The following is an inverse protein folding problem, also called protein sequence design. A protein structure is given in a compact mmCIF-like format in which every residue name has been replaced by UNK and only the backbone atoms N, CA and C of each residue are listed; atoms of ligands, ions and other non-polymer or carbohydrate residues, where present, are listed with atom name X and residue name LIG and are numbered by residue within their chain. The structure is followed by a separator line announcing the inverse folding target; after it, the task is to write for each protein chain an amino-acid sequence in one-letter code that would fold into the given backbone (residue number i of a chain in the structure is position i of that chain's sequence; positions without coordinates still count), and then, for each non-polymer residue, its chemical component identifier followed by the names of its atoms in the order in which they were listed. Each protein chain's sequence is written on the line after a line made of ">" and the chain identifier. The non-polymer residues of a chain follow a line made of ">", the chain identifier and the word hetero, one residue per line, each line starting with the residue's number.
data_IF_924090682426
#
_entry.id   IF_924090682426
#
_cell.length_a   1.000
_cell.length_b   1.000
_cell.length_c   1.000
_cell.angle_alpha   90.00
_cell.angle_beta   90.00
_cell.angle_gamma   90.00
#
_symmetry.space_group_name_H-M   'P 1'
#
loop_
_entity.id
_entity.type
_entity.pdbx_description
1 polymer ?
#
# COMPACT_ATOMS: atom_id res chain seq x y z
N UNK A 1 20.14 4.44 -36.86
CA UNK A 1 20.80 5.12 -35.30
C UNK A 1 18.99 5.11 -34.45
N UNK A 2 18.59 4.07 -33.61
CA UNK A 2 17.32 4.39 -32.65
C UNK A 2 18.28 4.83 -31.73
N UNK A 3 17.47 6.00 -31.73
CA UNK A 3 17.11 7.20 -30.70
C UNK A 3 16.96 6.58 -29.36
N UNK A 4 18.39 6.39 -28.66
CA UNK A 4 18.31 6.08 -27.38
C UNK A 4 18.19 7.26 -26.40
N UNK A 5 16.39 6.94 -26.40
CA UNK A 5 15.99 7.67 -25.35
C UNK A 5 16.67 7.96 -23.86
N UNK A 6 16.90 9.08 -23.55
CA UNK A 6 17.93 9.55 -22.29
C UNK A 6 17.43 8.67 -21.37
N UNK A 7 18.09 7.47 -20.64
CA UNK A 7 17.40 6.89 -19.40
C UNK A 7 17.31 7.31 -18.46
N UNK A 8 17.93 8.70 -18.61
CA UNK A 8 17.10 9.60 -17.07
C UNK A 8 15.92 9.97 -17.92
N UNK A 9 14.89 9.96 -18.63
CA UNK A 9 13.77 10.66 -19.28
C UNK A 9 13.02 9.71 -18.90
N UNK A 10 13.19 7.77 -19.28
CA UNK A 10 13.02 7.01 -18.57
C UNK A 10 12.32 6.90 -17.22
N UNK A 11 13.66 6.95 -16.40
CA UNK A 11 13.51 6.79 -15.12
C UNK A 11 13.33 8.10 -14.18
N UNK A 12 12.89 9.27 -14.50
CA UNK A 12 12.03 10.60 -14.36
C UNK A 12 10.50 10.43 -14.66
N UNK A 13 10.26 9.76 -15.58
CA UNK A 13 8.78 9.21 -16.35
C UNK A 13 8.52 8.38 -14.75
N UNK A 14 8.98 7.08 -14.98
CA UNK A 14 8.88 6.15 -13.93
C UNK A 14 8.58 6.66 -12.59
N UNK A 15 9.30 7.46 -12.37
CA UNK A 15 9.05 8.01 -10.93
C UNK A 15 7.86 8.66 -10.56
N UNK A 16 7.76 9.50 -11.78
CA UNK A 16 6.15 10.18 -11.63
C UNK A 16 5.01 9.40 -11.25
N UNK A 17 5.08 8.47 -12.51
CA UNK A 17 4.10 7.42 -12.04
C UNK A 17 4.21 6.74 -10.66
N UNK A 18 5.11 6.37 -9.99
CA UNK A 18 5.21 5.93 -9.12
C UNK A 18 4.42 7.29 -7.86
N UNK A 19 5.13 8.23 -7.89
CA UNK A 19 4.23 9.51 -7.21
C UNK A 19 2.75 9.03 -7.26
N UNK A 20 2.11 9.10 -8.95
CA UNK A 20 0.66 9.63 -9.01
C UNK A 20 -0.29 8.46 -8.13
N UNK A 21 0.45 6.89 -8.30
CA UNK A 21 0.19 5.66 -7.59
C UNK A 21 0.19 5.84 -6.17
N UNK A 22 0.88 6.47 -6.30
CA UNK A 22 1.21 6.87 -4.22
C UNK A 22 0.04 7.46 -4.11
N UNK A 23 -0.12 8.53 -4.22
CA UNK A 23 -1.20 9.94 -3.91
C UNK A 23 -2.56 9.42 -4.27
N UNK A 24 -2.89 8.49 -5.80
CA UNK A 24 -4.18 7.62 -5.18
C UNK A 24 -4.31 7.29 -4.11
N UNK A 25 -3.25 5.93 -4.11
CA UNK A 25 -3.73 5.40 -2.90
C UNK A 25 -3.99 5.60 -1.44
N UNK A 26 -2.89 6.84 -1.63
CA UNK A 26 -3.52 7.94 -0.42
C UNK A 26 -4.80 7.98 -0.14
N UNK A 27 -5.59 9.27 -1.19
CA UNK A 27 -6.74 9.45 -1.22
C UNK A 27 -7.50 8.26 -1.60
N UNK A 28 -7.09 6.98 -1.81
CA UNK A 28 -8.20 5.77 -1.54
C UNK A 28 -8.51 5.27 -0.14
N UNK A 29 -7.38 5.63 0.57
CA UNK A 29 -7.34 4.76 2.15
C UNK A 29 -8.07 6.36 2.89
N UNK A 30 -7.69 7.48 2.70
CA UNK A 30 -8.34 8.71 3.83
C UNK A 30 -9.69 8.43 2.77
N UNK A 31 -10.29 7.89 1.65
CA UNK A 31 -11.95 8.02 1.91
C UNK A 31 -12.51 6.90 2.79
N UNK A 32 -12.19 5.94 2.73
CA UNK A 32 -12.46 4.88 3.31
C UNK A 32 -12.18 4.95 5.04
N UNK A 33 -10.97 5.36 5.53
CA UNK A 33 -11.12 6.13 7.06
C UNK A 33 -11.90 7.01 6.99
N UNK A 34 -12.27 8.27 6.28
CA UNK A 34 -13.67 8.75 6.61
C UNK A 34 -14.91 8.18 6.79
N UNK A 35 -15.24 7.39 5.76
CA UNK A 35 -16.18 6.08 6.36
C UNK A 35 -15.92 5.64 7.32
N UNK A 36 -15.11 4.78 7.74
CA UNK A 36 -15.19 4.19 9.46
C UNK A 36 -15.37 4.91 10.59
N UNK A 37 -14.78 6.14 10.35
CA UNK A 37 -14.67 7.72 11.42
C UNK A 37 -16.37 7.71 11.38
N UNK A 38 -17.22 7.96 10.39
CA UNK A 38 -18.09 7.86 9.87
C UNK A 38 -19.31 6.89 10.73
N UNK A 39 -18.81 6.24 10.61
CA UNK A 39 -19.81 4.22 11.46
C UNK A 39 -18.79 4.62 12.82
N UNK A 40 -17.96 4.92 13.28
CA UNK A 40 -17.81 5.20 14.65
C UNK A 40 -18.59 6.16 14.89
N UNK A 41 -18.53 7.14 14.95
CA UNK A 41 -19.58 8.72 15.51
C UNK A 41 -21.14 8.15 15.59
N UNK A 42 -21.77 7.28 14.66
CA UNK A 42 -22.71 6.55 14.63
C UNK A 42 -23.33 5.87 15.46
N UNK A 43 -22.47 4.82 16.16
CA UNK A 43 -21.82 4.18 16.78
C UNK A 43 -21.95 4.56 18.00
N UNK A 44 -21.22 5.94 18.65
CA UNK A 44 -21.39 6.71 19.80
C UNK A 44 -22.86 7.24 20.02
N UNK A 45 -23.47 7.57 19.00
CA UNK A 45 -24.56 7.96 19.10
C UNK A 45 -25.55 7.09 19.52
N UNK A 46 -25.04 5.63 19.43
CA UNK A 46 -26.48 4.44 19.22
C UNK A 46 -27.02 4.01 17.69
N UNK A 47 -26.74 4.66 16.65
CA UNK A 47 -27.68 4.97 15.61
C UNK A 47 -27.14 4.14 14.39
N UNK A 48 -26.37 3.05 14.55
CA UNK A 48 -25.90 2.11 13.54
C UNK A 48 -27.12 1.56 12.92
N UNK A 49 -27.12 1.40 11.95
CA UNK A 49 -28.63 0.74 11.57
C UNK A 49 -27.97 -0.86 11.03
N UNK A 50 -28.77 -1.73 10.84
CA UNK A 50 -28.95 -3.17 10.30
C UNK A 50 -27.73 -3.27 9.20
N UNK A 51 -27.98 -2.60 7.74
CA UNK A 51 -27.07 -2.19 6.87
C UNK A 51 -25.48 -1.47 7.34
N UNK A 52 -26.01 -0.94 8.00
CA UNK A 52 -23.93 -0.35 8.85
C UNK A 52 -23.59 -1.44 9.57
N UNK A 53 -24.06 -2.31 10.43
CA UNK A 53 -23.17 -3.65 11.20
C UNK A 53 -23.00 -4.11 10.02
N UNK A 54 -23.95 -4.92 8.78
CA UNK A 54 -23.63 -5.69 7.66
C UNK A 54 -22.03 -4.79 6.87
N UNK A 55 -22.32 -3.67 6.52
CA UNK A 55 -21.50 -2.94 5.95
C UNK A 55 -19.82 -3.36 6.89
N UNK A 56 -19.69 -3.25 7.86
CA UNK A 56 -18.67 -3.40 8.93
C UNK A 56 -18.76 -4.94 8.67
N UNK A 57 -19.44 -5.48 9.10
CA UNK A 57 -19.18 -7.51 9.35
C UNK A 57 -18.45 -7.88 7.66
N UNK A 58 -18.89 -7.61 6.19
CA UNK A 58 -18.37 -7.65 5.17
C UNK A 58 -17.46 -6.96 4.94
N UNK A 59 -16.97 -5.44 4.99
CA UNK A 59 -15.71 -5.01 4.97
C UNK A 59 -14.83 -5.27 6.16
N UNK A 60 -15.23 -5.87 6.89
CA UNK A 60 -14.18 -6.54 7.94
C UNK A 60 -13.39 -7.85 7.54
N UNK A 61 -14.20 -8.88 7.11
CA UNK A 61 -13.81 -9.90 6.68
C UNK A 61 -13.05 -9.54 5.09
N UNK A 62 -13.44 -8.93 4.11
CA UNK A 62 -12.45 -8.23 2.91
C UNK A 62 -11.26 -7.52 3.34
N UNK A 63 -11.37 -7.14 3.98
CA UNK A 63 -10.11 -5.82 4.71
C UNK A 63 -9.03 -7.05 5.10
N UNK A 64 -9.58 -7.74 6.22
CA UNK A 64 -8.65 -9.36 6.81
C UNK A 64 -8.54 -10.20 5.28
N UNK A 65 -8.70 -10.65 4.45
CA UNK A 65 -8.35 -11.47 3.15
C UNK A 65 -7.18 -10.36 2.59
N UNK A 66 -7.75 -9.12 2.34
CA UNK A 66 -6.43 -8.33 1.69
C UNK A 66 -5.35 -8.09 2.42
N UNK A 67 -5.01 -8.32 3.99
CA UNK A 67 -4.35 -8.25 4.64
C UNK A 67 -3.49 -9.22 4.04
N UNK A 68 -3.87 -10.24 4.84
CA UNK A 68 -3.40 -12.15 4.15
C UNK A 68 -2.58 -11.66 3.37
N UNK A 69 -3.49 -11.29 1.81
CA UNK A 69 -2.74 -11.65 0.45
C UNK A 69 -1.54 -10.32 0.76
N UNK A 70 -1.54 -9.52 1.41
CA UNK A 70 -0.33 -8.35 1.52
C UNK A 70 0.41 -8.81 2.30
N UNK A 71 0.33 -9.58 3.28
CA UNK A 71 1.51 -9.76 3.76
C UNK A 71 2.07 -11.23 3.30
N UNK A 72 1.66 -12.28 3.06
CA UNK A 72 2.03 -13.00 1.76
C UNK A 72 2.84 -11.97 0.52
N UNK A 73 2.32 -11.47 -0.14
CA UNK A 73 3.31 -10.79 -0.62
C UNK A 73 4.66 -10.09 -0.38
N UNK A 74 4.56 -9.49 0.99
CA UNK A 74 5.86 -8.76 1.73
C UNK A 74 6.81 -9.87 1.82
N UNK A 75 6.17 -11.06 2.27
CA UNK A 75 7.23 -12.01 2.11
C UNK A 75 8.06 -12.79 1.39
N UNK A 76 6.89 -12.65 -0.15
CA UNK A 76 7.68 -13.41 -0.71
C UNK A 76 8.68 -12.38 -1.75
N UNK A 77 7.96 -11.03 -1.77
CA UNK A 77 9.18 -9.57 -2.23
C UNK A 77 10.22 -9.10 -1.54
N UNK A 78 10.12 -9.54 0.03
CA UNK A 78 11.92 -9.40 0.82
C UNK A 78 13.23 -10.15 0.17
N UNK A 79 12.99 -11.55 -0.37
CA UNK A 79 13.83 -12.14 -0.60
C UNK A 79 14.27 -11.60 -1.96
N UNK A 80 13.43 -11.76 -2.69
CA UNK A 80 13.68 -10.73 -4.20
C UNK A 80 13.98 -9.76 -4.47
N UNK A 81 13.84 -8.52 -3.63
CA UNK A 81 14.09 -7.49 -3.67
C UNK A 81 15.81 -7.49 -3.09
N UNK A 82 16.02 -8.43 -2.13
CA UNK A 82 17.40 -8.09 -1.79
C UNK A 82 18.32 -8.72 -3.11
N UNK A 83 17.80 -9.74 -3.67
CA UNK A 83 18.17 -10.74 -5.18
C UNK A 83 18.29 -9.05 -6.23
N UNK A 84 17.66 -8.58 -5.87
CA UNK A 84 17.80 -7.56 -7.31
C UNK A 84 18.74 -6.21 -6.73
N UNK A 85 18.76 -6.02 -5.33
CA UNK A 85 19.90 -5.31 -5.21
C UNK A 85 21.00 -5.74 -5.31
N UNK A 86 21.37 -6.83 -5.00
CA UNK A 86 22.29 -7.82 -5.40
C UNK A 86 23.01 -7.59 -6.82
N UNK A 87 21.62 -7.82 -7.94
CA UNK A 87 21.93 -8.36 -9.50
C UNK A 87 22.77 -6.25 -9.68
N UNK A 88 22.37 -5.22 -9.28
CA UNK A 88 22.52 -4.28 -9.56
C UNK A 88 23.96 -3.59 -9.15
N UNK A 89 24.03 -4.18 -7.62
CA UNK A 89 25.42 -4.09 -7.52
C UNK A 89 26.24 -5.01 -8.16
N UNK A 90 26.45 -5.99 -8.71
CA UNK A 90 27.20 -6.29 -9.63
C UNK A 90 27.04 -6.17 -10.98
N UNK A 91 26.21 -5.25 -11.17
CA UNK A 91 25.85 -4.93 -12.80
C UNK A 91 26.36 -3.53 -13.30
N UNK A 92 26.55 -2.84 -11.94
CA UNK A 92 26.58 -1.17 -12.06
C UNK A 92 27.83 -0.91 -11.04
N UNK A 93 28.56 0.24 -11.57
CA UNK A 93 29.50 0.89 -10.11
C UNK A 93 28.59 1.44 -9.40
N UNK A 94 29.46 1.79 -8.27
CA UNK A 94 28.43 1.67 -7.01
C UNK A 94 27.44 3.24 -6.55
N UNK A 95 28.23 4.42 -7.42
CA UNK A 95 27.52 5.68 -7.59
C UNK A 95 26.10 5.48 -8.63
N UNK A 96 26.31 4.46 -9.50
CA UNK A 96 25.07 4.56 -10.46
C UNK A 96 23.98 3.28 -10.25
N UNK A 97 24.53 2.20 -8.91
CA UNK A 97 23.81 1.23 -8.19
C UNK A 97 22.86 2.04 -6.78
N UNK A 98 23.36 3.17 -6.49
CA UNK A 98 22.64 3.97 -5.65
C UNK A 98 20.93 4.79 -6.13
N UNK A 99 21.68 5.16 -7.53
CA UNK A 99 20.57 5.89 -8.48
C UNK A 99 19.01 4.44 -8.32
N UNK A 100 19.55 3.16 -8.68
CA UNK A 100 18.97 2.17 -8.78
C UNK A 100 18.10 1.51 -7.02
N UNK A 101 18.91 2.08 -6.42
CA UNK A 101 18.57 1.38 -5.02
C UNK A 101 17.38 1.97 -4.95
N UNK A 102 17.29 3.89 -5.36
CA UNK A 102 16.04 4.47 -5.02
C UNK A 102 14.87 4.02 -5.07
N UNK A 103 14.97 3.28 -6.35
CA UNK A 103 13.75 2.60 -7.29
C UNK A 103 12.88 1.90 -6.21
N UNK A 104 14.58 1.03 -5.55
CA UNK A 104 13.44 -0.69 -5.45
C UNK A 104 13.05 -0.30 -3.63
N UNK A 105 13.89 0.92 -3.14
CA UNK A 105 13.65 1.46 -1.51
C UNK A 105 12.08 2.00 -1.38
N UNK A 106 11.84 2.88 -2.69
CA UNK A 106 10.70 3.42 -2.84
C UNK A 106 9.76 2.71 -3.07
N UNK A 107 9.93 1.19 -3.47
CA UNK A 107 8.73 0.11 -4.24
C UNK A 107 8.66 -0.23 -2.53
N UNK A 108 9.44 -0.61 -2.08
CA UNK A 108 9.97 -1.11 -0.50
C UNK A 108 8.59 -0.82 0.25
N UNK A 109 9.12 0.67 0.45
CA UNK A 109 8.30 1.42 1.32
C UNK A 109 7.23 1.56 0.74
N UNK A 110 6.66 1.51 -0.02
CA UNK A 110 4.75 1.25 -0.75
C UNK A 110 4.41 0.21 -0.33
N UNK A 111 4.96 -1.45 -0.52
CA UNK A 111 4.31 -2.51 -0.06
C UNK A 111 4.44 -2.46 1.42
N UNK A 112 5.37 -1.92 2.26
CA UNK A 112 5.29 -1.61 3.61
C UNK A 112 3.72 -0.40 3.89
N UNK A 113 3.42 0.70 3.37
CA UNK A 113 2.36 1.58 3.61
C UNK A 113 1.32 0.89 3.50
N UNK A 114 1.33 0.12 2.13
CA UNK A 114 -0.13 -0.28 2.10
C UNK A 114 -0.55 -1.69 2.85
N UNK A 115 0.00 -2.00 3.14
CA UNK A 115 0.11 -3.31 4.86
C UNK A 115 -0.41 -2.15 5.43
N UNK A 116 -0.21 -1.37 5.90
CA UNK A 116 -0.11 -0.27 6.66
C UNK A 116 -1.68 -0.02 7.36
N UNK A 117 -1.93 0.88 5.82
CA UNK A 117 -3.72 0.70 5.69
C UNK A 117 -4.24 -0.06 5.97
N UNK A 118 -4.11 -1.20 5.17
CA UNK A 118 -4.63 -2.65 5.37
C UNK A 118 -4.90 -2.83 6.72
N UNK A 119 -4.29 -2.96 7.70
CA UNK A 119 -4.06 -3.08 9.00
C UNK A 119 -4.69 -2.35 10.09
N UNK A 120 -4.65 -1.05 9.29
CA UNK A 120 -5.38 0.09 10.28
C UNK A 120 -6.81 -0.01 9.55
N UNK A 121 -7.07 -0.27 8.64
CA UNK A 121 -9.04 -0.37 8.55
C UNK A 121 -8.94 -1.49 9.06
N UNK A 122 -8.66 -2.70 8.84
CA UNK A 122 -8.98 -4.04 9.30
C UNK A 122 -9.29 -3.91 10.79
N UNK A 123 -8.23 -3.41 11.48
CA UNK A 123 -8.19 -3.53 13.21
C UNK A 123 -9.29 -2.10 13.19
N UNK A 124 -9.53 -0.99 12.80
CA UNK A 124 -11.00 -0.22 13.09
C UNK A 124 -12.14 -0.94 12.55
N UNK A 125 -12.34 -1.94 12.03
CA UNK A 125 -13.90 -2.73 11.26
C UNK A 125 -13.51 -3.58 12.56
N UNK A 126 -12.79 -4.31 12.57
CA UNK A 126 -12.54 -5.34 13.60
C UNK A 126 -13.29 -4.80 15.11
N UNK A 127 -12.80 -3.39 15.51
CA UNK A 127 -13.25 -3.28 16.81
C UNK A 127 -14.49 -2.71 16.69
N UNK A 128 -15.20 -1.78 15.67
CA UNK A 128 -16.66 -1.68 15.14
C UNK A 128 -17.42 -3.02 15.59
N UNK A 129 -16.99 -3.70 15.05
CA UNK A 129 -17.83 -5.33 14.69
C UNK A 129 -18.03 -5.77 15.97
N UNK A 130 -16.91 -5.50 16.85
CA UNK A 130 -16.71 -6.52 18.67
C UNK A 130 -17.74 -5.80 19.43
N UNK A 131 -17.95 -5.01 19.50
CA UNK A 131 -18.47 -3.81 20.12
C UNK A 131 -20.15 -3.52 19.40
N UNK A 132 -20.47 -4.08 18.57
CA UNK A 132 -21.72 -3.85 18.11
C UNK A 132 -22.79 -5.44 18.25
#
# INVERSE_FOLDING_TARGET
>A
MLNQIPLQLISNFASIIIIAVLFYRYMQYKKNMDVIKGLEKLKISDELSQEDILFIKNNEDEYKLKLIKTESLIKFAKPLFILIVGLIFIAFPFAEALIHLNVVVVAFIFMQIDKIHKTNIYGLLYKLKKES
#
